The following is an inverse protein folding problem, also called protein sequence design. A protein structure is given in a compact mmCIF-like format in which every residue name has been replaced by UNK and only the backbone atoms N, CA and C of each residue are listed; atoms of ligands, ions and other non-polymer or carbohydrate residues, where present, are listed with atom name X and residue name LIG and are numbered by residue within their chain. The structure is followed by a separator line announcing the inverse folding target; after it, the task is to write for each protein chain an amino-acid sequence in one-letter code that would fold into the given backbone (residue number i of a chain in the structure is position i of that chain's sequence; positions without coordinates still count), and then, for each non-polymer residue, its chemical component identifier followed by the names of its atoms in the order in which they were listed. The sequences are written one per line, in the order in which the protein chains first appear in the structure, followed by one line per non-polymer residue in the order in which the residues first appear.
data_IF_427920505051
#
_entry.id   IF_427920505051
#
_cell.length_a   1.000
_cell.length_b   1.000
_cell.length_c   1.000
_cell.angle_alpha   90.00
_cell.angle_beta   90.00
_cell.angle_gamma   90.00
#
_symmetry.space_group_name_H-M   'P 1'
#
loop_
_entity.id
_entity.type
_entity.pdbx_description
1 polymer ?
#
# COMPACT_ATOMS: atom_id res chain seq x y z
N UNK A 1 1.97 -20.17 10.94
CA UNK A 1 2.28 -19.64 9.60
C UNK A 1 2.06 -20.59 8.70
N UNK A 2 1.36 -19.73 7.86
CA UNK A 2 0.94 -20.51 5.97
C UNK A 2 2.26 -20.28 5.77
N UNK A 3 3.07 -21.57 5.93
CA UNK A 3 4.03 -21.73 4.89
C UNK A 3 3.89 -22.62 3.54
N UNK A 4 3.32 -21.69 2.41
CA UNK A 4 3.58 -22.37 1.52
C UNK A 4 4.90 -23.48 1.32
N UNK A 5 4.62 -24.73 1.00
CA UNK A 5 6.22 -25.65 0.75
C UNK A 5 7.41 -25.31 0.87
N UNK A 6 7.56 -23.84 -0.27
CA UNK A 6 8.59 -23.27 -0.89
C UNK A 6 9.17 -22.08 -0.71
N UNK A 7 8.85 -22.11 1.17
CA UNK A 7 9.61 -20.89 1.50
C UNK A 7 11.12 -20.57 1.71
N UNK A 8 11.75 -19.65 0.39
CA UNK A 8 12.92 -19.10 0.26
C UNK A 8 13.63 -19.38 -0.61
N UNK A 9 12.45 -20.63 -1.66
CA UNK A 9 12.15 -20.74 -3.15
C UNK A 9 11.34 -20.06 -3.95
N UNK A 10 12.70 -19.21 -5.05
CA UNK A 10 11.64 -18.69 -6.33
C UNK A 10 10.83 -19.68 -7.26
N UNK A 11 9.94 -19.71 -6.48
CA UNK A 11 9.47 -20.78 -8.16
C UNK A 11 7.90 -19.83 -8.27
N UNK A 12 7.90 -19.98 -9.18
CA UNK A 12 6.81 -20.30 -10.46
C UNK A 12 6.17 -21.44 -10.42
N UNK A 13 5.09 -21.84 -9.40
CA UNK A 13 4.11 -23.06 -9.62
C UNK A 13 3.37 -22.85 -10.71
N UNK A 14 4.14 -22.05 -11.66
CA UNK A 14 3.07 -21.90 -13.02
C UNK A 14 3.96 -21.14 -14.07
N UNK A 15 3.06 -19.92 -14.57
CA UNK A 15 3.75 -19.52 -15.23
C UNK A 15 4.54 -17.77 -14.99
N UNK A 16 5.56 -17.26 -15.10
CA UNK A 16 5.98 -15.91 -14.56
C UNK A 16 5.56 -14.87 -16.10
N UNK A 17 5.23 -13.63 -16.07
CA UNK A 17 4.95 -12.86 -16.75
C UNK A 17 5.72 -11.64 -16.77
N UNK A 18 7.02 -11.28 -17.57
CA UNK A 18 8.04 -10.46 -17.36
C UNK A 18 7.88 -9.28 -18.54
N UNK A 19 6.70 -8.12 -18.69
CA UNK A 19 6.44 -7.66 -19.90
C UNK A 19 7.90 -6.76 -20.08
N UNK A 20 8.84 -6.16 -19.69
CA UNK A 20 9.73 -5.44 -19.65
C UNK A 20 11.31 -6.62 -19.68
N UNK A 21 12.36 -6.37 -20.88
CA UNK A 21 13.36 -6.81 -20.49
C UNK A 21 13.51 -6.26 -19.36
N UNK A 22 14.79 -6.31 -19.23
CA UNK A 22 15.66 -6.39 -17.93
C UNK A 22 16.63 -4.81 -18.08
N UNK A 23 16.75 -4.19 -19.33
CA UNK A 23 17.29 -3.46 -19.69
C UNK A 23 16.29 -2.12 -19.30
N UNK A 24 15.13 -2.43 -19.96
CA UNK A 24 13.75 -2.03 -20.14
C UNK A 24 13.15 -1.51 -18.16
N UNK A 25 13.84 -2.38 -17.22
CA UNK A 25 13.70 -2.46 -16.01
C UNK A 25 14.28 -1.55 -15.47
N UNK A 26 15.59 -1.27 -16.04
CA UNK A 26 16.57 -0.78 -15.27
C UNK A 26 16.27 1.25 -16.12
N UNK A 27 16.11 1.12 -17.41
CA UNK A 27 15.51 2.20 -17.55
C UNK A 27 14.12 3.00 -16.75
N UNK A 28 12.93 2.44 -16.51
CA UNK A 28 12.28 2.99 -15.88
C UNK A 28 13.22 2.64 -14.33
N UNK A 29 13.53 2.44 -13.46
CA UNK A 29 14.35 2.34 -12.30
C UNK A 29 15.09 4.05 -12.29
N UNK A 30 16.02 3.93 -13.16
CA UNK A 30 16.57 5.29 -13.58
C UNK A 30 15.90 6.32 -14.01
N UNK A 31 14.98 6.13 -14.43
CA UNK A 31 13.93 7.20 -15.04
C UNK A 31 13.36 8.10 -13.97
N UNK A 32 12.80 6.34 -12.41
CA UNK A 32 12.33 7.63 -11.98
C UNK A 32 13.55 8.10 -10.67
N UNK A 33 14.31 7.78 -10.69
CA UNK A 33 15.58 8.47 -9.89
C UNK A 33 15.57 9.67 -10.47
N UNK A 34 15.75 10.19 -11.79
CA UNK A 34 15.83 11.66 -12.29
C UNK A 34 14.43 12.28 -11.86
N UNK A 35 13.29 11.77 -12.12
CA UNK A 35 12.12 12.60 -11.73
C UNK A 35 12.32 13.04 -10.73
N UNK A 36 12.83 12.33 -9.26
CA UNK A 36 12.43 12.65 -7.98
C UNK A 36 13.72 13.62 -7.61
N UNK A 37 15.00 13.18 -8.60
CA UNK A 37 16.48 14.23 -8.41
C UNK A 37 15.66 15.81 -8.43
N UNK A 38 15.37 15.75 -9.91
CA UNK A 38 15.08 17.14 -10.96
C UNK A 38 13.51 17.44 -10.61
N UNK A 39 13.20 16.58 -10.33
CA UNK A 39 11.28 17.44 -10.63
C UNK A 39 10.95 17.28 -8.94
N UNK A 40 11.33 16.33 -7.89
CA UNK A 40 10.87 15.91 -6.92
C UNK A 40 9.52 15.48 -6.51
N UNK A 41 8.74 15.75 -5.51
CA UNK A 41 7.48 15.22 -4.78
C UNK A 41 7.61 16.59 -3.95
N UNK A 42 5.88 17.14 -4.58
CA UNK A 42 5.20 18.40 -3.65
C UNK A 42 4.79 17.56 -2.09
N UNK A 43 4.82 18.20 -1.60
CA UNK A 43 4.67 17.60 0.31
C UNK A 43 3.64 19.06 0.90
N UNK A 44 2.20 18.36 1.56
CA UNK A 44 1.65 19.47 1.94
C UNK A 44 1.89 19.88 3.95
N UNK A 45 2.88 18.55 4.55
CA UNK A 45 2.73 18.19 5.25
C UNK A 45 4.71 18.82 6.24
N UNK A 46 4.30 19.80 6.90
CA UNK A 46 5.33 20.37 7.33
C UNK A 46 6.77 19.25 8.16
N UNK A 47 5.34 18.55 9.17
CA UNK A 47 6.69 17.39 9.38
C UNK A 47 6.93 16.33 9.02
N UNK A 48 6.21 15.95 7.54
CA UNK A 48 6.70 14.79 6.36
C UNK A 48 8.22 15.75 5.98
N UNK A 49 7.76 17.41 5.68
CA UNK A 49 9.17 17.97 5.19
C UNK A 49 10.51 18.28 5.77
N UNK A 50 10.03 17.79 7.41
CA UNK A 50 11.52 18.23 8.70
C UNK A 50 11.82 16.76 8.33
N UNK A 51 11.11 15.70 8.43
CA UNK A 51 11.49 14.31 7.95
C UNK A 51 12.61 13.69 6.89
N UNK A 52 12.61 14.52 5.42
CA UNK A 52 12.61 14.39 4.53
C UNK A 52 14.14 15.40 4.50
N UNK A 53 13.88 16.67 5.30
CA UNK A 53 15.21 17.64 5.31
C UNK A 53 16.27 16.79 6.60
N UNK A 54 16.09 15.95 7.13
CA UNK A 54 16.32 15.28 8.53
C UNK A 54 17.22 14.01 7.78
N UNK A 55 16.40 13.90 6.58
CA UNK A 55 17.04 12.51 5.74
C UNK A 55 18.15 12.93 4.51
N UNK A 56 18.33 13.99 4.37
CA UNK A 56 19.11 14.93 3.73
C UNK A 56 18.62 15.22 2.40
N UNK A 57 17.16 15.35 2.07
CA UNK A 57 17.00 15.70 0.77
C UNK A 57 16.57 17.20 0.76
N UNK A 58 16.53 17.49 -0.21
CA UNK A 58 16.71 19.14 -0.92
C UNK A 58 15.22 19.51 -0.84
N UNK A 59 15.43 20.41 0.66
CA UNK A 59 13.44 20.62 0.82
C UNK A 59 13.31 21.95 0.32
N UNK A 60 12.32 22.69 -0.97
CA UNK A 60 12.08 24.31 -1.10
C UNK A 60 10.76 24.41 -0.26
N UNK A 61 10.91 24.81 1.22
CA UNK A 61 9.33 25.45 1.61
C UNK A 61 8.89 26.39 0.95
N UNK A 62 9.25 27.30 0.35
CA UNK A 62 8.10 28.18 -0.48
C UNK A 62 7.68 27.23 -1.52
N UNK A 63 8.41 26.47 -2.45
CA UNK A 63 6.86 25.77 -3.03
C UNK A 63 6.67 24.47 -2.71
N UNK A 64 6.94 23.99 -1.92
CA UNK A 64 6.91 22.79 -1.05
C UNK A 64 7.00 21.56 -1.66
N UNK A 65 8.20 21.57 -2.39
CA UNK A 65 8.94 20.15 -3.20
C UNK A 65 9.91 20.07 -2.58
N UNK A 66 10.05 18.28 -2.20
CA UNK A 66 10.90 17.76 -2.19
C UNK A 66 11.57 17.59 -3.23
N UNK A 67 13.23 17.35 -3.55
CA UNK A 67 13.92 16.56 -4.52
C UNK A 67 14.87 15.68 -3.39
N UNK A 68 14.64 13.95 -3.63
CA UNK A 68 15.22 13.71 -3.20
C UNK A 68 16.23 12.75 -4.21
N UNK A 69 17.56 12.48 -3.58
CA UNK A 69 18.81 12.25 -4.36
C UNK A 69 18.90 10.80 -4.51
N UNK A 70 19.33 10.49 -5.35
CA UNK A 70 19.27 9.09 -6.31
C UNK A 70 20.26 7.96 -5.05
N UNK A 71 21.25 8.77 -4.13
CA UNK A 71 22.17 7.95 -2.75
C UNK A 71 20.99 7.72 -1.63
N UNK A 72 20.11 8.79 -1.38
CA UNK A 72 18.92 8.79 -0.45
C UNK A 72 18.19 7.51 -0.59
N UNK A 73 17.67 7.57 -1.94
CA UNK A 73 16.62 5.96 -2.55
C UNK A 73 17.16 4.91 -2.66
N UNK A 74 18.29 4.94 -2.62
CA UNK A 74 19.10 3.68 -2.85
C UNK A 74 19.43 3.40 -1.03
N UNK A 75 19.62 4.13 -0.35
CA UNK A 75 19.92 3.54 0.99
C UNK A 75 18.66 3.22 1.78
N UNK A 76 17.32 3.70 1.10
CA UNK A 76 15.81 3.56 1.67
C UNK A 76 16.03 1.71 1.02
N UNK A 77 16.12 1.47 0.00
CA UNK A 77 15.83 0.49 -0.74
C UNK A 77 16.34 -0.17 -0.17
N UNK A 78 18.06 -0.22 0.29
CA UNK A 78 18.81 -1.21 1.07
C UNK A 78 18.51 -1.37 2.65
N UNK A 79 17.89 -0.24 3.10
CA UNK A 79 17.14 -0.70 4.63
C UNK A 79 15.89 -1.55 4.88
N UNK A 80 15.09 -1.11 3.41
CA UNK A 80 13.69 -2.39 3.68
C UNK A 80 14.20 -3.32 3.37
N UNK A 81 13.13 -4.19 4.38
CA UNK A 81 12.92 -5.75 4.53
C UNK A 81 12.67 -6.65 3.25
N UNK A 82 14.00 -7.50 3.09
CA UNK A 82 12.82 -8.53 1.62
C UNK A 82 12.01 -9.11 1.51
N UNK A 83 11.72 -9.69 3.30
CA UNK A 83 10.71 -10.34 3.92
C UNK A 83 9.83 -9.34 4.82
N UNK A 84 8.78 -9.14 4.83
CA UNK A 84 7.35 -8.52 5.51
C UNK A 84 6.95 -9.44 6.15
N UNK A 85 6.84 -9.37 7.34
CA UNK A 85 5.95 -10.52 8.32
C UNK A 85 4.39 -10.03 8.45
N UNK A 86 3.58 -10.39 8.74
CA UNK A 86 2.09 -9.78 9.17
C UNK A 86 1.70 -11.42 9.80
N UNK A 87 1.58 -10.83 11.02
CA UNK A 87 1.15 -11.78 12.42
C UNK A 87 -0.45 -11.65 12.33
N UNK A 88 -1.14 -12.31 12.71
CA UNK A 88 -2.65 -12.76 13.00
C UNK A 88 -2.79 -13.08 14.57
N UNK A 89 -4.28 -13.08 15.15
CA UNK A 89 -4.79 -13.66 16.27
C UNK A 89 -4.32 -14.84 16.33
N UNK A 90 -5.04 -15.47 15.14
CA UNK A 90 -4.56 -16.73 15.39
C UNK A 90 -3.33 -17.03 14.40
N UNK A 91 -2.46 -17.59 15.09
CA UNK A 91 -0.90 -18.04 14.58
C UNK A 91 -1.01 -18.65 13.80
N UNK A 92 -1.49 -19.47 13.20
CA UNK A 92 -2.14 -20.55 12.05
C UNK A 92 -2.30 -19.23 10.68
N UNK A 93 -2.91 -18.38 10.53
CA UNK A 93 -2.36 -17.21 9.64
C UNK A 93 -1.46 -16.13 9.52
N UNK A 94 -0.25 -16.74 10.49
CA UNK A 94 0.74 -16.05 10.21
C UNK A 94 1.19 -15.91 8.58
N UNK A 95 1.38 -14.94 8.08
CA UNK A 95 2.03 -14.16 6.57
C UNK A 95 3.95 -13.52 6.55
N UNK A 96 3.79 -14.19 5.38
CA UNK A 96 5.17 -13.20 4.87
C UNK A 96 4.59 -12.79 3.38
N UNK A 97 5.18 -12.00 3.27
CA UNK A 97 5.33 -11.37 1.85
C UNK A 97 6.74 -11.51 1.19
N UNK A 98 6.97 -11.80 0.38
CA UNK A 98 8.10 -12.18 -0.09
C UNK A 98 8.09 -12.48 -1.50
N UNK A 99 9.06 -12.26 -2.56
CA UNK A 99 9.54 -12.66 -3.85
C UNK A 99 8.80 -14.07 -4.27
N UNK A 100 7.66 -14.27 -5.34
CA UNK A 100 6.95 -15.43 -5.71
C UNK A 100 6.34 -16.24 -4.79
N UNK A 101 6.28 -15.05 -3.68
CA UNK A 101 4.85 -15.55 -2.96
C UNK A 101 3.75 -14.88 -2.65
N UNK A 102 2.88 -14.99 -3.50
CA UNK A 102 1.64 -14.21 -4.17
C UNK A 102 0.43 -14.40 -2.68
N UNK A 103 0.11 -13.28 -2.11
CA UNK A 103 -1.04 -13.71 -1.24
C UNK A 103 -1.75 -12.50 -1.58
N UNK A 104 -3.44 -13.02 -0.91
CA UNK A 104 -4.51 -12.55 -1.42
C UNK A 104 -5.38 -11.75 -0.34
N UNK A 105 -6.14 -10.48 -0.55
CA UNK A 105 -7.00 -10.28 0.34
C UNK A 105 -8.12 -9.38 -1.09
N UNK A 106 -9.14 -9.37 0.11
CA UNK A 106 -10.22 -8.16 -0.90
C UNK A 106 -9.25 -7.52 -1.22
N UNK A 107 -10.48 -6.36 -1.73
CA UNK A 107 -10.43 -4.73 -2.22
C UNK A 107 -10.99 -4.04 -1.61
N UNK A 108 -10.00 -2.90 -1.16
CA UNK A 108 -10.29 -1.97 0.05
C UNK A 108 -11.40 -0.74 -0.64
N UNK A 109 -11.75 -0.53 0.87
CA UNK A 109 -12.55 1.33 0.71
C UNK A 109 -13.98 0.95 0.02
N UNK A 110 -14.58 0.08 -0.58
CA UNK A 110 -16.02 0.14 -1.38
C UNK A 110 -17.02 1.24 -0.06
N UNK A 111 -16.93 2.06 -0.67
CA UNK A 111 -18.29 3.16 -0.50
C UNK A 111 -19.73 2.41 -0.75
N UNK A 112 -19.43 1.43 -1.72
CA UNK A 112 -21.30 1.03 -1.36
C UNK A 112 -20.81 -0.42 -1.73
N UNK A 113 -22.07 -1.30 -1.67
CA UNK A 113 -21.71 -2.43 -1.23
C UNK A 113 -23.21 -3.32 -2.21
N UNK A 114 -24.01 -4.70 -3.13
CA UNK A 114 -24.97 -5.21 -3.10
C UNK A 114 -25.64 -5.64 -2.19
N UNK A 115 -26.76 -5.43 -1.95
CA UNK A 115 -27.36 -6.16 -1.13
C UNK A 115 -27.90 -7.76 -1.52
N UNK A 116 -27.65 -9.10 -0.61
CA UNK A 116 -28.06 -10.09 -0.96
C UNK A 116 -29.06 -10.45 -1.50
N UNK A 117 -30.08 -10.52 -1.01
CA UNK A 117 -31.87 -10.22 -1.03
C UNK A 117 -32.39 -9.51 -1.80
N UNK A 118 -32.10 -7.94 -2.41
CA UNK A 118 -32.84 -7.59 -3.28
C UNK A 118 -31.97 -7.53 -4.32
N UNK A 119 -30.63 -7.47 -4.62
CA UNK A 119 -29.57 -7.45 -5.66
C UNK A 119 -29.76 -5.75 -5.81
N UNK A 120 -30.17 -4.98 -5.05
CA UNK A 120 -29.61 -3.16 -5.11
C UNK A 120 -28.60 -2.67 -4.47
N UNK A 121 -27.70 -2.10 -5.77
CA UNK A 121 -26.54 -1.12 -4.60
C UNK A 121 -27.22 0.26 -3.96
N UNK A 122 -26.36 0.05 -2.53
CA UNK A 122 -26.40 0.69 -1.35
C UNK A 122 -25.56 1.24 -0.94
N UNK A 123 -25.34 2.27 0.20
CA UNK A 123 -24.18 2.70 0.80
C UNK A 123 -24.14 1.52 1.80
N UNK A 124 -22.58 1.29 2.03
CA UNK A 124 -22.04 0.01 2.86
C UNK A 124 -22.29 0.67 4.44
N UNK A 125 -22.17 -0.12 5.35
CA UNK A 125 -22.55 0.20 6.70
C UNK A 125 -21.42 -0.90 7.65
N UNK A 126 -21.09 -0.65 8.74
CA UNK A 126 -20.18 -1.47 9.88
C UNK A 126 -20.67 -2.95 9.77
N UNK A 127 -21.57 -3.07 9.87
CA UNK A 127 -22.16 -4.43 9.31
C UNK A 127 -21.67 -5.40 8.28
N UNK A 128 -21.91 -4.59 7.27
CA UNK A 128 -21.13 -5.09 5.65
C UNK A 128 -19.57 -5.37 5.95
N UNK A 129 -18.79 -4.26 6.95
CA UNK A 129 -17.32 -4.65 6.78
C UNK A 129 -17.11 -6.05 7.90
N UNK A 130 -17.86 -6.04 8.72
CA UNK A 130 -18.04 -7.34 9.48
C UNK A 130 -18.37 -8.21 8.79
N UNK A 131 -19.44 -8.68 7.88
CA UNK A 131 -19.86 -9.82 7.17
C UNK A 131 -18.57 -10.13 6.25
N UNK A 132 -18.10 -8.72 5.63
CA UNK A 132 -17.08 -9.41 4.82
C UNK A 132 -15.65 -10.19 5.48
N UNK A 133 -15.88 -9.37 6.38
CA UNK A 133 -14.24 -10.19 7.23
C UNK A 133 -14.79 -11.14 8.18
N UNK A 134 -15.71 -11.63 8.19
CA UNK A 134 -15.92 -13.30 8.69
C UNK A 134 -15.96 -14.37 7.46
N UNK A 135 -16.75 -13.59 6.19
CA UNK A 135 -16.52 -14.48 5.23
C UNK A 135 -15.18 -14.49 4.37
N UNK A 136 -14.51 -13.82 4.96
CA UNK A 136 -12.87 -13.74 4.18
C UNK A 136 -11.92 -14.38 4.97
N UNK A 137 -12.60 -14.68 6.53
CA UNK A 137 -11.58 -15.39 7.39
C UNK A 137 -11.54 -16.75 7.29
N UNK A 138 -13.41 -17.58 6.90
CA UNK A 138 -13.43 -18.42 6.50
C UNK A 138 -12.80 -18.97 4.96
N UNK A 139 -12.50 -18.36 3.83
CA UNK A 139 -12.27 -18.46 2.60
C UNK A 139 -11.05 -18.86 2.93
N UNK A 140 -10.93 -20.19 2.17
CA UNK A 140 -9.52 -20.80 2.05
C UNK A 140 -8.14 -19.91 0.97
N UNK A 141 -8.82 -19.03 0.33
CA UNK A 141 -8.63 -18.10 -0.78
C UNK A 141 -7.98 -16.74 -0.43
N UNK A 142 -8.17 -16.60 0.44
CA UNK A 142 -7.93 -15.07 1.05
C UNK A 142 -7.10 -15.26 2.13
N UNK A 143 -5.80 -14.62 2.21
CA UNK A 143 -4.86 -15.28 3.20
C UNK A 143 -4.77 -14.16 4.56
N UNK A 144 -5.05 -13.11 4.00
CA UNK A 144 -5.57 -11.46 4.90
C UNK A 144 -6.69 -11.23 4.76
N UNK A 145 -7.34 -10.27 5.36
CA UNK A 145 -8.55 -9.73 5.60
C UNK A 145 -8.32 -8.17 5.09
N UNK A 146 -9.46 -7.30 4.49
CA UNK A 146 -9.20 -6.27 5.12
C UNK A 146 -10.33 -5.05 5.23
N UNK A 147 -10.34 -3.85 5.78
CA UNK A 147 -11.05 -3.21 5.58
C UNK A 147 -12.23 -3.09 4.32
N UNK A 148 -13.13 -3.87 3.65
CA UNK A 148 -13.12 -4.02 2.29
C UNK A 148 -14.15 -2.62 1.68
N UNK A 149 -15.27 -2.27 2.51
CA UNK A 149 -15.72 -1.65 2.89
C UNK A 149 -15.72 -0.39 3.56
N UNK A 150 -16.25 0.59 3.53
CA UNK A 150 -16.37 1.99 4.38
C UNK A 150 -17.43 1.59 5.28
N UNK A 151 -17.66 2.03 6.73
CA UNK A 151 -18.51 1.71 7.81
C UNK A 151 -19.57 3.58 7.85
N UNK A 152 -20.26 3.25 6.39
CA UNK A 152 -20.87 4.97 6.17
C UNK A 152 -22.08 5.12 6.75
N UNK A 153 -22.32 4.48 8.15
CA UNK A 153 -23.26 4.37 9.11
C UNK A 153 -22.81 4.73 10.58
N UNK A 154 -20.99 5.47 10.22
CA UNK A 154 -20.49 5.77 11.26
C UNK A 154 -20.40 7.79 11.14
N UNK A 155 -19.61 8.51 11.41
CA UNK A 155 -19.17 9.67 11.12
C UNK A 155 -18.18 9.12 10.56
N UNK A 156 -18.08 10.25 9.14
CA UNK A 156 -16.67 10.13 8.57
C UNK A 156 -15.15 10.41 9.04
N UNK A 157 -15.26 11.15 10.14
CA UNK A 157 -13.91 11.25 10.97
C UNK A 157 -13.85 10.02 11.74
N UNK A 158 -14.54 9.13 11.96
CA UNK A 158 -14.06 7.81 12.81
C UNK A 158 -14.44 6.54 12.06
N UNK A 159 -14.57 6.72 10.67
CA UNK A 159 -15.43 5.58 9.83
C UNK A 159 -14.29 4.59 10.04
N UNK A 160 -12.61 4.79 10.00
CA UNK A 160 -12.03 3.70 9.72
C UNK A 160 -11.77 2.98 11.81
N UNK A 161 -12.11 3.78 11.80
CA UNK A 161 -11.73 3.37 13.45
C UNK A 161 -13.05 2.24 13.71
N UNK A 162 -14.22 2.55 13.25
CA UNK A 162 -15.38 1.58 13.23
C UNK A 162 -15.23 0.39 12.49
N UNK A 163 -14.31 0.88 11.13
CA UNK A 163 -14.23 -0.53 10.15
C UNK A 163 -13.24 -1.34 11.00
N UNK A 164 -12.12 -0.98 11.78
CA UNK A 164 -11.09 -2.36 12.46
C UNK A 164 -11.96 -2.37 13.32
N UNK A 165 -12.86 -1.81 14.19
CA UNK A 165 -13.49 -2.47 15.13
C UNK A 165 -13.90 -3.71 14.77
N UNK A 166 -14.87 -3.60 13.57
CA UNK A 166 -15.54 -4.62 13.31
C UNK A 166 -14.57 -5.70 12.62
N UNK A 167 -13.50 -5.55 11.93
CA UNK A 167 -12.43 -6.27 11.28
C UNK A 167 -11.81 -7.28 12.55
N UNK A 168 -11.43 -6.62 13.76
CA UNK A 168 -10.96 -7.00 14.94
C UNK A 168 -11.96 -7.70 15.44
N UNK A 169 -13.04 -8.24 15.55
CA UNK A 169 -14.57 -8.93 15.87
C UNK A 169 -14.36 -10.35 15.23
N UNK A 170 -14.39 -9.59 14.17
CA UNK A 170 -15.04 -10.82 12.78
C UNK A 170 -13.73 -11.72 12.22
N UNK A 171 -12.48 -11.40 12.07
CA UNK A 171 -11.36 -12.34 11.51
C UNK A 171 -10.35 -12.35 12.41
N UNK A 172 -9.89 -13.52 12.59
CA UNK A 172 -8.66 -13.98 13.37
C UNK A 172 -7.35 -13.91 12.63
N UNK A 173 -7.22 -13.26 10.77
CA UNK A 173 -6.17 -13.30 9.85
C UNK A 173 -5.68 -11.67 10.50
N UNK A 174 -4.57 -11.65 9.19
CA UNK A 174 -4.07 -9.91 9.62
C UNK A 174 -4.97 -9.60 9.38
N UNK A 175 -5.06 -7.85 9.55
CA UNK A 175 -5.99 -6.88 8.59
C UNK A 175 -4.94 -6.11 8.14
N UNK A 176 -5.43 -5.65 6.81
CA UNK A 176 -4.87 -4.16 6.43
C UNK A 176 -6.16 -3.33 6.17
N UNK A 177 -6.21 -2.17 6.54
CA UNK A 177 -7.13 -0.75 6.63
C UNK A 177 -5.95 0.27 6.18
N UNK A 178 -6.95 1.12 5.29
CA UNK A 178 -6.45 2.79 4.74
C UNK A 178 -7.08 3.63 6.01
N UNK A 179 -6.27 4.74 6.25
CA UNK A 179 -6.19 5.57 7.25
C UNK A 179 -6.26 7.08 6.87
N UNK A 180 -7.17 8.26 6.92
CA UNK A 180 -7.22 9.42 6.50
C UNK A 180 -6.97 10.14 7.36
N UNK A 181 -6.58 9.90 8.37
CA UNK A 181 -5.82 11.28 9.92
C UNK A 181 -4.81 10.33 10.22
N UNK A 182 -4.00 11.45 11.35
CA UNK A 182 -3.33 11.05 12.63
C UNK A 182 -4.19 10.53 13.72
N UNK A 183 -5.14 10.96 13.55
CA UNK A 183 -6.34 10.58 14.62
C UNK A 183 -6.57 8.73 14.54
N UNK A 184 -6.94 8.79 13.53
CA UNK A 184 -8.01 7.54 13.11
C UNK A 184 -6.30 6.61 13.38
N UNK A 185 -5.00 6.96 12.64
CA UNK A 185 -4.28 5.93 12.76
C UNK A 185 -3.49 5.55 13.63
N UNK A 186 -3.50 6.71 15.07
CA UNK A 186 -3.22 6.23 16.15
C UNK A 186 -4.08 5.54 16.95
N UNK A 187 -5.26 5.56 16.69
CA UNK A 187 -6.23 4.57 17.55
C UNK A 187 -6.35 3.57 17.02
N UNK A 188 -6.10 3.30 15.57
CA UNK A 188 -6.03 2.12 15.11
C UNK A 188 -5.14 1.27 15.40
N UNK A 189 -3.72 1.80 15.71
CA UNK A 189 -2.79 1.00 15.75
C UNK A 189 -3.01 0.82 17.69
N UNK A 190 -3.50 1.92 18.41
CA UNK A 190 -3.99 1.57 20.21
C UNK A 190 -4.48 0.34 19.85
N UNK A 191 -6.31 0.09 19.12
CA UNK A 191 -7.36 -1.01 19.01
C UNK A 191 -6.27 -2.09 18.82
N UNK A 192 -5.19 -1.86 17.89
CA UNK A 192 -4.76 -3.24 17.71
C UNK A 192 -3.35 -3.75 18.74
N UNK A 193 -2.67 -2.52 19.37
CA UNK A 193 -1.98 -2.97 20.72
C UNK A 193 -2.69 -3.45 21.94
N UNK A 194 -3.67 -3.25 21.94
CA UNK A 194 -5.02 -3.57 23.00
C UNK A 194 -4.53 -4.81 22.91
N UNK A 195 -5.10 -5.56 21.39
CA UNK A 195 -5.58 -6.87 21.25
C UNK A 195 -3.69 -8.23 21.28
N UNK A 196 -3.22 -7.35 20.94
CA UNK A 196 -1.97 -8.28 21.55
C UNK A 196 -0.88 -8.17 22.79
N UNK A 197 -1.34 -7.09 23.30
CA UNK A 197 -0.84 -6.82 24.56
C UNK A 197 -0.10 -5.68 24.97
N UNK A 198 -0.01 -5.23 23.81
CA UNK A 198 0.88 -3.68 24.02
C UNK A 198 1.50 -2.98 22.94
N UNK A 199 2.02 -1.59 22.76
CA UNK A 199 2.63 -1.24 21.18
C UNK A 199 3.84 -2.03 20.83
N UNK A 200 4.92 -2.23 22.14
CA UNK A 200 5.80 -3.17 21.95
C UNK A 200 5.43 -4.87 21.30
N UNK A 201 4.83 -5.14 21.84
CA UNK A 201 4.26 -6.21 21.55
C UNK A 201 3.71 -6.38 19.80
N UNK A 202 3.33 -5.13 19.55
CA UNK A 202 2.60 -5.11 17.72
C UNK A 202 3.61 -4.51 17.17
N UNK A 203 4.27 -3.62 17.81
CA UNK A 203 5.69 -3.20 16.91
C UNK A 203 6.93 -4.65 16.30
N UNK A 204 6.68 -5.68 17.51
CA UNK A 204 7.23 -7.05 17.47
C UNK A 204 6.45 -8.28 16.34
N UNK A 205 5.42 -8.03 16.60
CA UNK A 205 4.10 -8.80 15.83
C UNK A 205 3.52 -8.36 15.43
N UNK A 206 3.32 -7.09 14.35
CA UNK A 206 2.21 -6.45 13.57
C UNK A 206 1.02 -7.51 13.17
N UNK A 207 -0.17 -7.03 13.84
CA UNK A 207 -1.54 -7.88 13.13
C UNK A 207 -1.97 -7.03 12.43
N UNK A 208 -2.01 -5.66 11.70
CA UNK A 208 -2.53 -4.96 11.09
C UNK A 208 -1.18 -4.52 9.79
N UNK A 209 -1.34 -4.00 8.75
CA UNK A 209 -0.51 -3.10 7.93
C UNK A 209 -1.55 -2.06 7.38
N UNK A 210 -0.75 -1.00 6.89
CA UNK A 210 -1.39 0.23 6.35
C UNK A 210 -1.45 0.45 5.37
N UNK A 211 -2.09 1.14 4.73
CA UNK A 211 -1.76 0.98 3.13
C UNK A 211 -2.59 2.63 2.62
N UNK A 212 -2.27 3.33 1.77
CA UNK A 212 -2.89 4.04 0.96
C UNK A 212 -2.15 4.41 -0.13
N UNK A 213 -2.11 5.66 -0.79
CA UNK A 213 -1.67 5.95 -2.11
C UNK A 213 -1.40 7.80 -1.83
N UNK A 214 -0.28 8.38 -2.38
CA UNK A 214 -0.18 9.23 -2.64
C UNK A 214 -0.90 10.03 -3.57
N UNK A 215 -1.21 11.28 -3.93
CA UNK A 215 -1.73 11.85 -4.86
C UNK A 215 -1.11 11.96 -6.34
N UNK A 216 -1.66 11.25 -6.95
CA UNK A 216 -0.94 11.52 -8.81
C UNK A 216 -1.21 12.49 -9.61
N UNK A 217 -0.10 13.35 -9.93
CA UNK A 217 1.35 13.11 -9.92
C UNK A 217 2.02 13.40 -8.57
N UNK A 218 3.00 12.80 -7.95
CA UNK A 218 4.28 13.44 -7.41
C UNK A 218 3.75 14.46 -6.21
N UNK A 219 2.81 13.77 -5.76
CA UNK A 219 2.54 14.76 -4.63
C UNK A 219 1.73 14.35 -3.53
N UNK A 220 2.36 14.37 -2.25
CA UNK A 220 2.01 13.86 -0.71
C UNK A 220 1.36 14.99 0.20
N UNK A 221 -0.26 14.44 0.11
CA UNK A 221 -1.45 15.38 1.11
C UNK A 221 -0.77 14.81 2.16
N UNK A 222 -1.87 15.42 2.94
CA UNK A 222 -1.62 15.42 4.68
C UNK A 222 -2.42 14.56 4.68
N UNK A 223 -3.30 13.91 4.29
CA UNK A 223 -4.14 12.68 4.52
C UNK A 223 -3.09 11.56 4.33
N UNK A 224 -1.83 11.28 3.22
CA UNK A 224 -1.35 10.52 3.42
C UNK A 224 -0.09 10.32 4.30
N UNK A 225 0.62 11.64 4.17
CA UNK A 225 1.54 11.64 5.13
C UNK A 225 1.24 11.54 7.09
N UNK A 226 -0.29 11.93 7.23
CA UNK A 226 -1.00 11.24 8.11
C UNK A 226 -0.50 9.81 8.63
N UNK A 227 -0.94 8.83 8.22
CA UNK A 227 -1.37 7.87 8.38
C UNK A 227 0.46 7.22 8.29
N UNK A 228 1.38 7.07 6.82
CA UNK A 228 2.46 6.98 6.95
C UNK A 228 3.70 6.87 8.04
N UNK A 229 3.87 8.34 8.54
CA UNK A 229 4.63 8.73 9.79
C UNK A 229 4.44 7.63 11.14
N UNK A 230 3.00 8.02 11.49
CA UNK A 230 2.78 6.99 12.77
C UNK A 230 3.08 5.85 12.24
N UNK A 231 2.77 5.24 11.54
CA UNK A 231 2.67 3.84 10.99
C UNK A 231 4.05 3.66 11.32
N UNK A 232 4.72 3.83 10.16
CA UNK A 232 6.20 3.54 10.35
C UNK A 232 6.66 3.93 11.34
N UNK A 233 6.34 5.02 11.95
CA UNK A 233 7.39 5.10 13.70
C UNK A 233 6.82 3.95 14.89
N UNK A 234 5.70 3.21 14.59
CA UNK A 234 4.96 2.23 15.12
C UNK A 234 5.70 1.01 14.57
N UNK A 235 6.53 1.03 13.91
CA UNK A 235 6.87 -0.46 12.85
C UNK A 235 5.69 -1.07 12.45
N UNK A 236 4.42 -0.79 12.31
CA UNK A 236 3.82 -1.35 10.98
C UNK A 236 3.97 -1.37 9.46
N UNK A 237 4.17 -2.82 9.51
CA UNK A 237 4.03 -2.53 7.94
C UNK A 237 3.15 -1.92 7.17
N UNK A 238 4.08 -1.03 6.08
CA UNK A 238 3.14 0.47 5.28
C UNK A 238 3.18 0.14 3.62
N UNK A 239 2.08 -0.62 3.37
CA UNK A 239 1.81 -0.16 1.84
C UNK A 239 1.64 0.77 0.98
N UNK A 240 3.10 0.85 0.17
CA UNK A 240 2.85 2.31 -0.76
C UNK A 240 1.91 1.97 -1.56
N UNK A 241 1.17 2.53 -2.56
CA UNK A 241 0.25 2.66 -3.71
C UNK A 241 0.20 3.56 -4.52
N UNK A 242 1.28 3.40 -5.06
CA UNK A 242 1.07 4.35 -6.43
C UNK A 242 -0.40 4.54 -7.25
N UNK A 243 -1.05 5.36 -7.07
CA UNK A 243 -2.73 5.11 -7.90
C UNK A 243 -2.94 6.29 -9.02
N UNK A 244 -2.26 5.92 -10.27
CA UNK A 244 -2.56 6.75 -11.48
C UNK A 244 -4.01 6.92 -12.36
N UNK A 245 -4.59 7.50 -13.04
CA UNK A 245 -5.06 6.74 -14.54
C UNK A 245 -4.18 7.18 -15.70
N UNK A 246 -4.45 6.09 -16.78
CA UNK A 246 -3.05 6.98 -17.45
C UNK A 246 -3.89 7.14 -18.52
N UNK A 247 -2.96 8.36 -19.00
CA UNK A 247 -3.51 9.52 -20.27
C UNK A 247 -4.79 10.40 -19.27
N UNK A 248 -4.71 10.49 -18.25
CA UNK A 248 -5.00 11.34 -17.39
C UNK A 248 -4.38 12.21 -15.80
N UNK A 249 -4.52 11.34 -15.23
CA UNK A 249 -3.16 11.69 -13.73
C UNK A 249 -1.92 11.38 -14.08
N UNK A 250 -1.98 10.39 -14.93
CA UNK A 250 -0.68 9.97 -15.65
C UNK A 250 -0.51 10.16 -17.04
N UNK A 251 1.17 10.24 -17.36
CA UNK A 251 1.50 9.91 -18.82
C UNK A 251 0.49 9.07 -19.57
N UNK A 252 -0.07 9.24 -20.82
CA UNK A 252 -0.69 8.22 -21.61
C UNK A 252 0.19 7.35 -22.10
N UNK A 253 1.53 6.70 -22.12
CA UNK A 253 2.23 5.92 -21.93
C UNK A 253 2.45 5.25 -21.41
N UNK A 254 2.16 3.78 -21.01
CA UNK A 254 2.76 2.94 -20.21
C UNK A 254 3.94 3.09 -19.73
N UNK A 255 4.65 3.11 -20.51
CA UNK A 255 6.18 3.51 -19.59
C UNK A 255 6.78 4.41 -18.71
N UNK A 256 5.91 5.30 -19.70
CA UNK A 256 5.93 6.82 -19.05
C UNK A 256 4.98 6.90 -17.35
N UNK A 257 4.28 6.09 -17.00
CA UNK A 257 3.32 6.12 -16.08
C UNK A 257 3.91 5.17 -15.03
N UNK A 258 4.55 4.18 -15.43
CA UNK A 258 5.47 3.61 -14.68
C UNK A 258 6.56 3.95 -14.35
N UNK A 259 7.26 5.35 -14.70
CA UNK A 259 8.59 5.75 -14.25
C UNK A 259 7.83 7.09 -13.26
N UNK A 260 6.39 7.77 -13.05
CA UNK A 260 5.99 8.70 -12.28
C UNK A 260 5.47 7.63 -10.92
N UNK A 261 4.94 6.33 -11.49
CA UNK A 261 4.12 5.50 -10.33
C UNK A 261 5.75 4.80 -9.29
N UNK A 262 6.39 4.56 -9.94
CA UNK A 262 7.85 4.05 -9.12
C UNK A 262 8.37 5.69 -8.46
N UNK A 263 8.61 6.45 -9.01
CA UNK A 263 9.38 7.58 -8.02
C UNK A 263 7.63 7.83 -7.00
N UNK A 264 6.66 7.54 -7.45
CA UNK A 264 5.97 8.06 -6.19
C UNK A 264 6.25 6.66 -5.16
N UNK A 265 6.36 5.67 -5.28
CA UNK A 265 6.30 4.19 -4.88
C UNK A 265 7.62 4.36 -3.90
N UNK A 266 8.94 5.03 -4.59
CA UNK A 266 10.57 5.16 -4.11
C UNK A 266 10.72 6.24 -2.84
N UNK A 267 9.74 7.07 -3.43
CA UNK A 267 9.84 8.81 -2.46
C UNK A 267 8.93 8.22 -1.19
N UNK A 268 7.43 7.41 -1.20
CA UNK A 268 6.93 6.87 -0.12
C UNK A 268 7.85 6.15 0.77
N UNK A 269 8.99 5.60 0.24
CA UNK A 269 9.56 4.27 0.62
C UNK A 269 10.59 5.02 1.30
N UNK A 270 11.21 5.64 1.35
CA UNK A 270 11.97 6.98 1.36
C UNK A 270 11.64 7.54 2.47
N UNK A 271 10.21 7.96 2.31
CA UNK A 271 9.61 8.61 4.12
C UNK A 271 9.33 7.33 5.03
N UNK A 272 9.04 6.61 4.64
CA UNK A 272 9.10 4.97 5.61
C UNK A 272 10.74 4.97 6.44
N UNK A 273 11.30 4.76 5.93
CA UNK A 273 12.67 4.56 5.74
C UNK A 273 13.32 5.55 6.94
N UNK A 274 13.12 6.70 6.35
CA UNK A 274 12.93 8.22 7.36
C UNK A 274 12.41 8.12 8.58
N UNK A 275 11.51 7.95 8.64
CA UNK A 275 11.00 7.88 9.87
C UNK A 275 11.04 7.40 11.14
N UNK A 276 11.47 5.63 10.42
CA UNK A 276 11.85 4.76 11.20
C UNK A 276 12.95 3.08 10.32
N UNK A 277 14.22 3.30 9.84
CA UNK A 277 15.07 2.42 9.60
C UNK A 277 14.33 1.16 10.07
N UNK A 278 14.63 0.15 8.76
CA UNK A 278 14.18 -1.11 8.75
C UNK A 278 12.88 -1.23 9.00
N UNK A 279 11.95 -0.18 9.08
CA UNK A 279 10.40 -0.47 9.13
C UNK A 279 10.03 -1.24 7.74
N UNK A 280 9.04 -2.29 8.25
CA UNK A 280 8.81 -2.98 7.53
C UNK A 280 7.82 -2.23 6.26
N UNK A 281 7.97 -2.63 5.00
CA UNK A 281 7.24 -2.08 3.89
C UNK A 281 7.02 -3.03 2.50
N UNK A 282 5.49 -2.41 1.74
CA UNK A 282 5.25 -2.56 0.53
C UNK A 282 5.46 -1.71 -0.58
N UNK A 283 6.02 -1.54 -1.50
CA UNK A 283 5.70 -0.80 -2.83
C UNK A 283 4.87 -1.30 -3.99
N UNK A 284 3.96 -0.19 -4.61
CA UNK A 284 3.07 -1.22 -5.74
C UNK A 284 2.26 -0.27 -6.34
N UNK A 285 1.61 -0.76 -6.75
CA UNK A 285 0.48 -0.13 -7.96
C UNK A 285 -1.03 -0.39 -7.86
N UNK A 286 -1.62 0.35 -7.94
CA UNK A 286 -3.11 0.35 -8.11
C UNK A 286 -3.72 0.94 -9.68
N UNK A 287 -3.00 1.75 -10.53
CA UNK A 287 -3.09 2.86 -11.22
C UNK A 287 -4.07 1.38 -12.56
N UNK A 288 -4.73 2.25 -13.28
CA UNK A 288 -5.43 1.59 -14.10
C UNK A 288 -5.71 2.89 -15.32
N UNK A 289 -6.55 2.54 -15.97
CA UNK A 289 -6.91 3.22 -17.66
C UNK A 289 -7.81 4.17 -17.41
N UNK A 290 -7.26 5.21 -18.22
CA UNK A 290 -8.74 6.07 -18.51
C UNK A 290 -9.66 6.39 -19.81
N UNK A 291 -10.92 5.77 -19.51
CA UNK A 291 -11.63 5.95 -20.79
C UNK A 291 -12.32 6.83 -20.92
N UNK A 292 -11.76 7.22 -21.93
CA UNK A 292 -11.93 9.04 -22.44
C UNK A 292 -13.11 9.15 -23.16
N UNK A 293 -13.96 8.03 -23.14
CA UNK A 293 -15.65 8.11 -24.08
C UNK A 293 -16.38 8.55 -22.53
N UNK A 294 -16.05 7.51 -21.60
CA UNK A 294 -17.21 7.94 -20.36
C UNK A 294 -16.88 8.54 -19.32
N UNK A 295 -15.16 9.43 -19.12
CA UNK A 295 -14.36 9.98 -18.45
C UNK A 295 -14.42 8.81 -16.78
N UNK A 296 -14.20 7.50 -17.04
CA UNK A 296 -14.10 6.66 -15.86
C UNK A 296 -12.92 6.09 -15.79
N UNK A 297 -12.51 5.69 -14.60
CA UNK A 297 -11.68 4.94 -14.30
C UNK A 297 -11.65 3.58 -14.77
N UNK A 298 -11.41 3.03 -15.95
CA UNK A 298 -11.17 1.51 -16.23
C UNK A 298 -10.40 0.64 -15.40
N UNK A 299 -11.01 0.27 -14.43
CA UNK A 299 -10.78 -0.98 -13.61
C UNK A 299 -10.67 -2.24 -14.18
N UNK A 300 -9.65 -3.05 -14.33
CA UNK A 300 -9.61 -4.44 -15.19
C UNK A 300 -9.88 -3.97 -16.63
N UNK A 301 -8.87 -3.44 -17.24
CA UNK A 301 -8.19 -3.03 -18.52
C UNK A 301 -6.97 -3.96 -18.89
N UNK A 302 -6.68 -3.96 -20.00
CA UNK A 302 -5.49 -4.44 -20.28
C UNK A 302 -4.43 -3.16 -19.91
N UNK A 303 -4.28 -2.33 -19.77
CA UNK A 303 -3.30 -1.56 -19.13
C UNK A 303 -3.19 -1.56 -17.60
N UNK A 304 -4.24 -1.75 -17.09
CA UNK A 304 -3.95 -1.97 -15.71
C UNK A 304 -3.00 -3.56 -15.72
N UNK A 305 -3.35 -4.60 -16.72
CA UNK A 305 -2.87 -6.10 -16.65
C UNK A 305 -1.52 -5.77 -16.66
N UNK A 306 -1.06 -4.89 -17.87
CA UNK A 306 0.30 -4.48 -18.31
C UNK A 306 1.17 -3.75 -17.14
N UNK A 307 0.87 -3.26 -16.28
CA UNK A 307 1.43 -1.96 -15.13
C UNK A 307 1.60 -2.86 -14.04
N UNK A 308 0.71 -3.84 -13.55
CA UNK A 308 0.63 -4.99 -12.53
C UNK A 308 1.89 -6.25 -12.37
N UNK A 309 2.04 -6.17 -13.78
CA UNK A 309 2.81 -7.26 -14.17
C UNK A 309 4.18 -6.87 -14.70
N UNK A 310 4.54 -5.54 -14.65
CA UNK A 310 5.36 -4.64 -14.55
C UNK A 310 6.21 -4.35 -13.28
N UNK A 311 4.76 -3.53 -12.41
CA UNK A 311 4.75 -3.79 -11.13
C UNK A 311 5.35 -4.58 -10.13
N UNK A 312 5.15 -6.08 -10.46
CA UNK A 312 5.52 -6.91 -9.90
C UNK A 312 7.06 -7.46 -10.23
N UNK A 313 7.27 -6.99 -11.60
CA UNK A 313 9.12 -6.97 -11.98
C UNK A 313 9.98 -6.19 -11.38
N UNK A 314 8.94 -4.63 -11.13
CA UNK A 314 9.96 -4.06 -10.32
C UNK A 314 10.57 -3.93 -8.74
N UNK A 315 9.38 -4.67 -8.33
CA UNK A 315 9.29 -5.37 -6.57
C UNK A 315 10.60 -6.05 -6.47
N UNK A 316 10.50 -6.86 -7.42
CA UNK A 316 11.65 -8.26 -7.50
C UNK A 316 13.19 -7.15 -7.72
N UNK A 317 13.15 -6.24 -8.63
CA UNK A 317 14.39 -5.48 -9.16
C UNK A 317 14.63 -4.89 -7.47
N UNK A 318 13.52 -4.61 -6.83
CA UNK A 318 14.11 -3.48 -5.44
C UNK A 318 14.54 -4.45 -4.61
N UNK A 319 13.97 -5.51 -4.64
CA UNK A 319 14.19 -6.56 -3.33
C UNK A 319 13.09 -6.44 -2.17
N UNK A 320 12.44 -5.23 -2.52
CA UNK A 320 10.93 -5.15 -2.08
C UNK A 320 9.65 -5.91 -2.34
N UNK A 321 8.55 -6.11 -1.07
CA UNK A 321 7.77 -6.90 -1.62
C UNK A 321 6.73 -6.18 -2.06
N UNK A 322 5.74 -6.62 -3.47
CA UNK A 322 5.30 -5.82 -4.27
C UNK A 322 3.98 -6.01 -3.88
N UNK A 323 2.96 -5.05 -3.75
CA UNK A 323 1.38 -4.79 -3.93
C UNK A 323 0.72 -4.45 -5.81
N UNK A 324 0.17 -5.37 -5.96
CA UNK A 324 -0.88 -5.11 -7.35
C UNK A 324 -2.17 -5.21 -6.92
N UNK A 325 -2.63 -4.23 -7.86
CA UNK A 325 -4.29 -4.79 -7.30
C UNK A 325 -4.98 -6.00 -8.49
N UNK A 326 -5.89 -6.30 -8.06
CA UNK A 326 -6.46 -7.91 -8.24
C UNK A 326 -7.11 -6.95 -9.89
N UNK A 327 -7.60 -7.95 -10.56
CA UNK A 327 -7.94 -7.65 -12.07
C UNK A 327 -9.28 -8.56 -11.93
#
# INVERSE_FOLDING_TARGET
MKRSPHAGRMRNSGMGLNPLTDDEVEDIYLGALEVLERTGIKVQDEECMDVFADAGCKVDRETHIVRIQPEIVENAVRLSPERVRLFARDSQHDLVFEAGRPTFTPFLEGVETIDLETGEVRPSTKKDVGDICHLTDFLPGYDFTCVAVTARDAPTETGSIHGMDAALRNSTKGVLIALMSRHETETVIDMAAEVVGGRDELADAPIITTGGSPVAPLHFNKSFTDFVIPSARARIPTIVVSMGLVGATMPSRIAATMVIGIAEELAGLVLVQACEPGCPALVGQSTCGFDMRTGLAQVGGPEMALVMAATAQMGRRLGVPSWTAGL
#
